data_IF_823988515278
#
_entry.id   IF_823988515278
#
_cell.length_a   1.000
_cell.length_b   1.000
_cell.length_c   1.000
_cell.angle_alpha   90.00
_cell.angle_beta   90.00
_cell.angle_gamma   90.00
#
_symmetry.space_group_name_H-M   'P 1'
#
loop_
_entity.id
_entity.type
_entity.pdbx_description
1 polymer ?
#
# COMPACT_ATOMS: atom_id res chain seq x y z
N UNK A 1 1.90 -2.81 18.06
CA UNK A 1 3.49 -1.70 17.74
C UNK A 1 3.12 -1.70 16.12
N UNK A 2 2.63 -0.82 15.63
CA UNK A 2 2.05 -0.60 13.99
C UNK A 2 3.75 -1.18 12.92
N UNK A 3 4.72 -1.51 13.79
CA UNK A 3 5.69 -1.80 12.84
C UNK A 3 5.57 -2.48 11.62
N UNK A 4 4.62 -3.79 11.77
CA UNK A 4 4.21 -4.33 10.88
C UNK A 4 3.49 -3.73 9.57
N UNK A 5 2.70 -3.12 9.65
CA UNK A 5 2.45 -2.46 9.00
C UNK A 5 3.42 -1.44 8.41
N UNK A 6 3.96 -0.96 8.82
CA UNK A 6 5.01 0.19 8.45
C UNK A 6 6.14 -0.62 7.55
N UNK A 7 6.55 -1.84 7.78
CA UNK A 7 7.55 -2.34 6.66
C UNK A 7 6.47 -3.19 5.91
N UNK A 8 5.55 -3.92 5.92
CA UNK A 8 4.57 -4.09 4.69
C UNK A 8 4.16 -2.70 3.42
N UNK A 9 3.88 -1.09 4.68
CA UNK A 9 3.44 -0.15 3.24
C UNK A 9 5.37 -0.16 2.36
N UNK A 10 6.50 -0.19 3.03
CA UNK A 10 7.79 0.05 2.60
C UNK A 10 7.40 -0.87 1.26
N UNK A 11 7.47 -2.37 1.35
CA UNK A 11 7.13 -3.32 0.56
C UNK A 11 6.46 -3.16 -0.53
N UNK A 12 5.50 -2.10 -0.26
CA UNK A 12 4.35 -1.84 -1.54
C UNK A 12 4.58 -1.07 -2.29
N UNK A 13 5.63 -0.07 -1.54
CA UNK A 13 6.30 1.24 -2.19
C UNK A 13 7.34 0.83 -3.02
N UNK A 14 8.12 0.27 -2.59
CA UNK A 14 9.37 -0.85 -2.94
C UNK A 14 8.86 -1.69 -4.34
N UNK A 15 7.73 -2.10 -4.44
CA UNK A 15 7.26 -2.95 -5.41
C UNK A 15 6.65 -1.92 -6.33
N UNK A 16 5.70 -0.96 -6.34
CA UNK A 16 5.55 -0.35 -6.95
C UNK A 16 6.39 1.03 -8.27
N UNK A 17 7.48 1.30 -7.01
CA UNK A 17 8.73 2.00 -7.48
C UNK A 17 9.29 1.18 -8.89
N UNK A 18 9.78 -0.64 -8.48
CA UNK A 18 10.00 -1.70 -9.30
C UNK A 18 9.90 -1.94 -10.33
N UNK A 19 7.90 -2.23 -10.36
CA UNK A 19 7.30 -2.74 -11.33
C UNK A 19 6.56 -1.29 -11.77
N UNK A 20 6.42 -0.38 -11.76
CA UNK A 20 5.56 1.06 -12.39
C UNK A 20 6.14 1.94 -12.06
N UNK A 21 7.55 2.16 -11.66
CA UNK A 21 8.32 3.40 -12.24
C UNK A 21 7.89 4.30 -10.90
N UNK A 22 7.03 4.21 -9.94
CA UNK A 22 6.23 5.20 -9.23
C UNK A 22 6.94 5.43 -7.95
N UNK A 23 7.33 7.01 -7.84
CA UNK A 23 7.93 7.02 -6.45
C UNK A 23 6.87 7.04 -5.22
N UNK A 24 7.20 7.69 -3.91
CA UNK A 24 6.11 8.12 -3.13
C UNK A 24 5.10 9.39 -3.51
N UNK A 25 5.75 10.14 -3.62
CA UNK A 25 4.25 11.08 -4.14
C UNK A 25 3.47 10.81 -5.34
N UNK A 26 4.00 10.11 -6.75
CA UNK A 26 2.83 9.39 -7.47
C UNK A 26 2.17 8.29 -6.88
N UNK A 27 2.45 7.34 -6.16
CA UNK A 27 1.80 6.65 -5.36
C UNK A 27 0.40 7.28 -4.52
N UNK A 28 1.53 8.23 -3.64
CA UNK A 28 -0.22 9.28 -2.51
C UNK A 28 -1.25 9.86 -3.12
N UNK A 29 -0.36 10.24 -4.78
CA UNK A 29 -1.50 11.34 -5.59
C UNK A 29 -2.51 9.72 -5.69
N UNK A 30 -1.88 8.77 -6.71
CA UNK A 30 -2.90 7.52 -7.10
C UNK A 30 -4.05 7.50 -6.30
N UNK A 31 -3.75 7.55 -4.78
CA UNK A 31 -4.70 6.58 -3.97
C UNK A 31 -5.28 7.70 -3.47
N UNK A 32 -4.99 8.94 -3.53
CA UNK A 32 -5.98 10.18 -3.31
C UNK A 32 -5.26 10.95 -1.74
N UNK A 33 -4.42 10.63 -1.84
CA UNK A 33 -3.88 11.06 -0.68
C UNK A 33 -2.18 11.88 -0.76
N UNK A 34 -1.71 12.69 0.55
CA UNK A 34 -0.87 13.72 0.01
C UNK A 34 0.71 12.89 0.06
N UNK A 35 1.78 13.27 -0.90
CA UNK A 35 2.89 12.17 -0.19
C UNK A 35 3.60 12.47 1.58
N UNK A 36 3.12 13.24 1.71
CA UNK A 36 3.63 14.27 3.36
C UNK A 36 2.29 13.26 4.52
N UNK A 37 1.00 12.60 4.10
CA UNK A 37 0.38 11.78 4.89
C UNK A 37 1.51 10.10 4.90
N UNK A 38 1.81 9.21 3.58
CA UNK A 38 3.10 8.68 3.54
C UNK A 38 4.01 9.07 4.36
N UNK A 39 4.52 10.08 4.31
CA UNK A 39 5.77 10.19 5.33
C UNK A 39 5.40 10.32 6.74
N UNK A 40 4.37 10.16 6.81
CA UNK A 40 3.77 10.33 8.62
C UNK A 40 3.30 8.88 8.80
N UNK A 41 2.94 8.21 7.82
CA UNK A 41 2.63 6.93 8.41
C UNK A 41 3.70 5.97 8.16
N UNK A 42 4.85 6.33 7.53
CA UNK A 42 6.38 5.36 7.73
C UNK A 42 6.84 6.06 9.05
N UNK A 43 6.57 6.92 9.55
CA UNK A 43 7.15 7.65 10.69
C UNK A 43 6.66 7.09 12.23
N UNK A 44 5.03 6.77 11.59
CA UNK A 44 4.34 5.88 12.68
C UNK A 44 4.04 7.34 13.66
N UNK A 45 3.83 8.63 13.07
CA UNK A 45 3.21 9.76 13.19
C UNK A 45 1.65 9.63 12.85
N UNK A 46 1.00 8.62 11.92
CA UNK A 46 -0.27 8.78 11.55
C UNK A 46 -0.38 7.39 11.30
N UNK A 47 -1.68 6.51 11.79
CA UNK A 47 -1.58 5.47 11.78
C UNK A 47 -2.27 4.68 9.81
N UNK A 48 -1.85 3.99 9.83
CA UNK A 48 -2.36 3.29 8.63
C UNK A 48 -3.74 3.07 8.60
N UNK A 49 -4.48 2.88 7.88
CA UNK A 49 -6.28 2.83 8.43
C UNK A 49 -6.99 1.39 7.02
N UNK A 50 -7.56 0.80 7.68
CA UNK A 50 -7.84 -0.46 6.46
C UNK A 50 -8.66 0.14 5.39
N UNK A 51 -8.99 1.50 5.39
CA UNK A 51 -9.36 2.42 4.55
C UNK A 51 -8.47 2.71 3.57
N UNK A 52 -7.31 3.43 4.31
CA UNK A 52 -6.69 3.44 3.34
C UNK A 52 -5.81 2.63 2.62
N UNK A 53 -5.88 1.28 2.89
CA UNK A 53 -5.05 0.28 2.25
C UNK A 53 -6.16 -0.54 1.66
N UNK A 54 -6.90 -0.26 1.55
CA UNK A 54 -8.80 -0.51 0.23
C UNK A 54 -8.30 0.16 -1.13
N UNK A 55 -7.52 1.48 -0.66
CA UNK A 55 -7.38 2.34 -1.79
C UNK A 55 -5.63 1.65 -2.95
N UNK A 56 -5.29 1.37 -1.82
CA UNK A 56 -3.54 0.36 -2.62
C UNK A 56 -4.66 -0.81 -3.15
N UNK A 57 -5.64 -1.39 -2.47
CA UNK A 57 -6.22 -2.67 -3.30
C UNK A 57 -6.95 -1.97 -5.05
N UNK A 58 -7.95 -1.04 -4.94
CA UNK A 58 -8.78 -0.84 -5.98
C UNK A 58 -7.66 -0.32 -6.78
N UNK A 59 -6.50 0.60 -6.29
CA UNK A 59 -5.77 1.05 -7.47
C UNK A 59 -4.69 0.26 -8.17
N UNK A 60 -4.48 -0.44 -7.33
CA UNK A 60 -2.78 -0.83 -7.34
C UNK A 60 -2.75 -2.39 -7.69
N UNK A 61 -3.29 -2.92 -6.89
CA UNK A 61 -4.03 -4.80 -6.76
C UNK A 61 -3.24 -5.13 -5.64
N UNK A 62 -3.43 -3.99 -4.94
CA UNK A 62 -2.80 -4.66 -3.28
C UNK A 62 -3.81 -5.51 -2.66
N UNK A 63 -3.41 -6.48 -1.82
CA UNK A 63 -4.01 -7.21 -0.99
C UNK A 63 -4.45 -6.43 0.42
N UNK A 64 -5.46 -6.11 0.89
CA UNK A 64 -5.76 -5.23 2.08
C UNK A 64 -6.05 -6.63 3.26
N UNK A 65 -6.53 -7.74 2.76
CA UNK A 65 -6.15 -8.73 3.77
C UNK A 65 -4.92 -9.49 4.04
N UNK A 66 -3.68 -9.62 3.15
CA UNK A 66 -2.18 -9.69 3.35
C UNK A 66 -2.05 -8.13 3.81
N UNK A 67 -1.91 -7.37 3.83
CA UNK A 67 -1.78 -6.06 4.89
C UNK A 67 -2.41 -6.31 6.22
N UNK A 68 -3.20 -6.74 6.30
CA UNK A 68 -3.79 -6.06 7.91
C UNK A 68 -3.59 -7.21 8.34
N UNK A 69 -3.58 -8.85 7.98
CA UNK A 69 -3.44 -10.04 8.93
C UNK A 69 -2.29 -11.11 7.93
N UNK A 70 -1.20 -10.32 7.44
CA UNK A 70 -0.01 -11.31 6.96
C UNK A 70 -0.53 -12.44 6.14
N UNK A 71 -2.11 -12.72 5.57
CA UNK A 71 -2.42 -14.09 5.20
C UNK A 71 -2.42 -13.78 3.57
N UNK A 72 -2.34 -14.82 2.61
CA UNK A 72 -2.21 -14.94 1.12
C UNK A 72 -0.98 -14.08 0.50
N UNK A 73 -0.85 -14.04 -0.89
CA UNK A 73 -0.44 -13.14 -1.32
C UNK A 73 -0.81 -11.24 -1.58
N UNK A 74 0.26 -10.66 -1.36
CA UNK A 74 0.15 -9.06 -1.43
C UNK A 74 -0.04 -8.36 -2.71
N UNK A 75 -0.19 -9.27 -3.85
CA UNK A 75 -0.72 -9.17 -5.36
C UNK A 75 -2.19 -9.83 -5.35
N UNK A 76 -3.27 -9.27 -5.40
CA UNK A 76 -4.33 -9.68 -6.09
C UNK A 76 -3.91 -9.98 -7.66
N UNK A 77 -4.17 -11.41 -7.95
CA UNK A 77 -4.13 -11.76 -9.34
C UNK A 77 -5.53 -11.50 -9.77
N UNK A 78 -5.47 -10.76 -10.66
CA UNK A 78 -6.73 -10.68 -11.78
C UNK A 78 -7.77 -11.50 -12.19
N UNK A 79 -8.07 -12.71 -11.76
CA UNK A 79 -9.24 -13.46 -12.05
C UNK A 79 -9.11 -13.04 -13.86
N UNK A 80 -8.23 -13.78 -14.89
CA UNK A 80 -8.51 -13.78 -15.92
C UNK A 80 -9.99 -13.94 -16.69
N UNK A 81 -10.67 -12.88 -16.81
CA UNK A 81 -11.86 -13.05 -17.41
C UNK A 81 -11.70 -13.93 -18.49
N UNK A 82 -12.40 -15.28 -18.40
CA UNK A 82 -11.84 -16.28 -18.79
C UNK A 82 -13.81 -16.42 -20.03
#
# INVERSE_FOLDING_TARGET
>A
MDKDKITRLKMILEYLKETKGLNQGQVASTIGVTSGAITKMLKNERAITKKTILLFEHVHDISSEWFMSNHDDMILKKKGVT
#
